data_IF_763929912615
#
_entry.id   IF_763929912615
#
_cell.length_a   1.000
_cell.length_b   1.000
_cell.length_c   1.000
_cell.angle_alpha   90.00
_cell.angle_beta   90.00
_cell.angle_gamma   90.00
#
_symmetry.space_group_name_H-M   'P 1'
#
loop_
_entity.id
_entity.type
_entity.pdbx_description
1 polymer ?
#
# COMPACT_ATOMS: atom_id res chain seq x y z
N UNK A 1 3.40 -6.62 -16.35
CA UNK A 1 2.94 -7.71 -15.71
C UNK A 1 2.65 -8.20 -13.90
N UNK A 2 1.86 -8.27 -13.21
CA UNK A 2 1.34 -8.42 -12.22
C UNK A 2 2.52 -7.73 -11.21
N UNK A 3 3.85 -8.36 -11.47
CA UNK A 3 4.40 -7.66 -10.50
C UNK A 3 4.99 -6.10 -10.12
N UNK A 4 4.98 -5.96 -11.43
CA UNK A 4 5.28 -4.55 -12.34
C UNK A 4 4.41 -3.61 -11.53
N UNK A 5 2.74 -4.26 -11.57
CA UNK A 5 1.70 -3.19 -11.20
C UNK A 5 1.72 -3.24 -9.45
N UNK A 6 2.22 -4.21 -8.31
CA UNK A 6 2.31 -4.39 -7.12
C UNK A 6 3.50 -3.63 -6.94
N UNK A 7 4.66 -3.20 -7.79
CA UNK A 7 5.72 -2.58 -7.49
C UNK A 7 5.45 -0.98 -7.44
N UNK A 8 4.73 -0.52 -8.51
CA UNK A 8 4.39 0.83 -8.59
C UNK A 8 2.90 1.35 -7.88
N UNK A 9 2.47 0.21 -7.41
CA UNK A 9 1.29 0.36 -6.55
C UNK A 9 1.76 0.79 -4.96
N UNK A 10 2.86 0.09 -4.61
CA UNK A 10 3.39 -0.02 -3.39
C UNK A 10 4.26 1.68 -3.19
N UNK A 11 4.78 1.49 -4.67
CA UNK A 11 5.33 3.13 -4.62
C UNK A 11 5.00 3.94 -4.45
N UNK A 12 3.87 4.45 -5.45
CA UNK A 12 2.86 5.24 -5.16
C UNK A 12 2.29 5.33 -3.65
N UNK A 13 1.73 4.41 -2.92
CA UNK A 13 1.30 4.46 -1.94
C UNK A 13 2.69 5.25 -0.75
N UNK A 14 3.84 4.76 -1.16
CA UNK A 14 5.15 5.07 -0.43
C UNK A 14 5.17 6.97 -0.43
N UNK A 15 5.04 7.21 -2.17
CA UNK A 15 5.61 8.77 -2.41
C UNK A 15 4.28 9.72 -1.74
N UNK A 16 3.60 8.99 -1.63
CA UNK A 16 2.37 10.43 -0.59
C UNK A 16 2.83 10.51 0.92
N UNK A 17 3.17 9.24 1.38
CA UNK A 17 4.12 9.62 2.95
C UNK A 17 5.27 10.34 2.58
N UNK A 18 5.95 10.03 1.79
CA UNK A 18 6.92 11.09 1.16
C UNK A 18 6.41 12.74 1.18
N UNK A 19 5.64 13.00 0.69
CA UNK A 19 5.46 14.06 0.23
C UNK A 19 3.87 15.12 1.27
N UNK A 20 3.72 14.02 2.31
CA UNK A 20 3.18 14.45 3.47
C UNK A 20 4.07 15.20 4.14
N UNK A 21 3.69 16.63 4.34
CA UNK A 21 4.33 17.50 5.66
C UNK A 21 4.48 17.05 6.65
N UNK A 22 3.24 15.98 7.24
CA UNK A 22 2.85 15.92 8.54
C UNK A 22 2.20 14.46 8.28
N UNK A 23 3.17 13.14 9.06
CA UNK A 23 2.68 11.98 8.84
C UNK A 23 1.75 11.68 10.13
N UNK A 24 0.36 11.84 10.29
CA UNK A 24 -0.43 11.43 11.11
C UNK A 24 -1.11 10.04 11.26
N UNK A 25 -1.91 9.79 12.58
CA UNK A 25 -2.23 8.34 12.24
C UNK A 25 -3.65 8.38 11.35
N UNK A 26 -3.64 9.24 10.64
CA UNK A 26 -5.05 9.31 9.52
C UNK A 26 -4.33 8.68 8.01
N UNK A 27 -2.93 9.39 7.93
CA UNK A 27 -1.61 9.06 6.51
C UNK A 27 -1.11 7.47 7.31
N UNK A 28 -1.19 6.98 8.47
CA UNK A 28 -0.87 5.89 8.16
C UNK A 28 -1.33 4.51 8.04
N UNK A 29 -2.99 4.82 8.43
CA UNK A 29 -4.08 4.62 7.99
C UNK A 29 -4.32 4.32 6.45
N UNK A 30 -4.04 5.12 5.74
CA UNK A 30 -4.12 5.55 4.53
C UNK A 30 -3.47 4.72 3.40
N UNK A 31 -1.79 4.48 4.18
CA UNK A 31 -0.85 3.92 3.44
C UNK A 31 -1.33 2.12 3.46
N UNK A 32 -1.49 2.11 4.94
CA UNK A 32 -1.92 0.35 5.32
C UNK A 32 -3.22 0.12 4.67
N UNK A 33 -3.99 0.96 4.00
CA UNK A 33 -5.20 0.14 3.13
C UNK A 33 -4.64 0.02 2.07
N UNK A 34 -3.55 0.92 1.18
CA UNK A 34 -3.05 1.01 0.21
C UNK A 34 -2.61 0.00 -0.18
N UNK A 35 -1.10 -0.67 0.72
CA UNK A 35 -0.56 -1.60 0.42
C UNK A 35 -1.54 -2.96 0.75
N UNK A 36 -2.36 -2.46 1.63
CA UNK A 36 -3.14 -4.05 2.27
C UNK A 36 -4.30 -4.35 0.50
N UNK A 37 -4.44 -3.46 -0.61
CA UNK A 37 -5.45 -2.68 -2.20
C UNK A 37 -4.30 -3.74 -2.73
N UNK A 38 -3.34 -3.26 -2.50
CA UNK A 38 -1.83 -3.52 -3.75
C UNK A 38 -1.57 -5.34 -3.87
N UNK A 39 -1.62 -6.06 -2.28
CA UNK A 39 -1.40 -7.05 -1.99
C UNK A 39 -2.39 -8.05 -2.64
N UNK A 40 -3.64 -7.78 -2.57
CA UNK A 40 -5.16 -8.45 -2.81
C UNK A 40 -5.11 -8.45 -4.29
N UNK A 41 -4.66 -7.33 -5.00
CA UNK A 41 -4.29 -7.49 -6.72
C UNK A 41 -3.74 -7.82 -7.37
N UNK A 42 -2.20 -8.42 -6.40
CA UNK A 42 -1.27 -8.98 -6.29
C UNK A 42 -1.78 -10.68 -6.43
N UNK A 43 -3.12 -11.18 -5.79
CA UNK A 43 -3.18 -12.34 -5.31
C UNK A 43 -2.92 -13.05 -3.79
N UNK A 44 -2.08 -12.14 -3.40
CA UNK A 44 -1.68 -12.64 -1.96
C UNK A 44 -2.34 -12.45 -1.18
N UNK A 45 -2.84 -14.03 -0.14
CA UNK A 45 -3.74 -14.38 0.22
C UNK A 45 -4.05 -13.60 1.75
N UNK A 46 -5.39 -13.31 1.26
CA UNK A 46 -6.17 -12.49 2.03
C UNK A 46 -5.62 -12.70 4.14
N UNK A 47 -5.42 -14.05 4.06
CA UNK A 47 -5.11 -14.44 5.41
C UNK A 47 -3.68 -13.75 6.18
N UNK A 48 -2.86 -13.19 5.12
CA UNK A 48 -1.64 -12.71 5.12
C UNK A 48 -1.71 -10.81 5.24
N UNK A 49 -2.38 -11.16 4.33
CA UNK A 49 -2.71 -9.12 4.10
C UNK A 49 -3.75 -8.49 5.39
N UNK A 50 -4.05 -9.26 5.84
CA UNK A 50 -4.82 -9.26 7.12
C UNK A 50 -4.90 -10.08 8.51
N UNK A 51 -3.96 -10.65 8.86
CA UNK A 51 -2.91 -10.92 9.68
C UNK A 51 -2.01 -9.53 10.81
#
# INVERSE_FOLDING_TARGET
>A
MALDHLGSSLYDALKKIFKASIVDEAAVKELVKDVQRALLQADVNVKLVFS
#
